data_IF_090923000232
#
_entry.id   IF_090923000232
#
_cell.length_a   1.000
_cell.length_b   1.000
_cell.length_c   1.000
_cell.angle_alpha   90.00
_cell.angle_beta   90.00
_cell.angle_gamma   90.00
#
_symmetry.space_group_name_H-M   'P 1'
#
loop_
_entity.id
_entity.type
_entity.pdbx_description
1 polymer ?
#
# COMPACT_ATOMS: atom_id res chain seq x y z
N UNK A 1 -3.96 -29.16 24.86
CA UNK A 1 -3.42 -28.11 24.19
C UNK A 1 -1.78 -28.24 23.49
N UNK A 2 -2.05 -28.45 22.39
CA UNK A 2 -1.21 -28.09 21.56
C UNK A 2 -1.24 -27.67 20.37
N UNK A 3 -0.32 -26.19 20.93
CA UNK A 3 -0.28 -25.19 19.53
C UNK A 3 0.29 -26.23 18.84
N UNK A 4 -0.29 -25.96 17.61
CA UNK A 4 0.45 -27.07 16.53
C UNK A 4 1.29 -26.03 16.13
N UNK A 5 2.77 -26.37 15.26
CA UNK A 5 3.58 -25.19 14.99
C UNK A 5 2.88 -24.63 13.43
N UNK A 6 1.94 -25.13 12.93
CA UNK A 6 1.47 -24.64 11.55
C UNK A 6 0.77 -23.59 11.90
N UNK A 7 0.23 -23.11 13.39
CA UNK A 7 -0.67 -22.18 13.49
C UNK A 7 0.71 -20.87 13.82
N UNK A 8 1.84 -20.88 14.08
CA UNK A 8 2.70 -20.16 14.75
C UNK A 8 3.27 -19.09 13.58
N UNK A 9 3.18 -20.10 12.07
CA UNK A 9 3.73 -19.90 10.55
C UNK A 9 2.84 -18.71 10.20
N UNK A 10 1.61 -19.59 10.25
CA UNK A 10 0.03 -18.85 9.47
C UNK A 10 0.40 -17.10 10.14
N UNK A 11 0.40 -17.28 11.67
CA UNK A 11 0.51 -15.71 12.15
C UNK A 11 1.77 -15.07 11.55
N UNK A 12 3.09 -15.58 11.99
CA UNK A 12 3.88 -14.97 11.42
C UNK A 12 4.22 -14.34 10.11
N UNK A 13 3.26 -15.01 8.81
CA UNK A 13 3.66 -14.41 7.67
C UNK A 13 2.38 -13.61 7.24
N UNK A 14 1.36 -13.63 8.02
CA UNK A 14 0.34 -13.24 7.88
C UNK A 14 0.95 -11.86 9.09
N UNK A 15 1.21 -11.28 9.94
CA UNK A 15 1.76 -10.10 10.24
C UNK A 15 2.72 -9.60 9.50
N UNK A 16 3.89 -10.57 8.83
CA UNK A 16 4.72 -9.37 8.19
C UNK A 16 4.32 -9.50 7.21
N UNK A 17 3.35 -10.06 5.95
CA UNK A 17 2.89 -9.50 4.94
C UNK A 17 2.26 -8.40 5.24
N UNK A 18 1.49 -8.02 6.34
CA UNK A 18 0.46 -6.96 7.02
C UNK A 18 1.67 -5.48 6.93
N UNK A 19 2.62 -6.12 7.68
CA UNK A 19 3.79 -5.26 7.73
C UNK A 19 4.30 -4.47 6.01
N UNK A 20 5.00 -5.77 5.38
CA UNK A 20 5.22 -5.88 4.41
C UNK A 20 3.77 -4.50 3.68
N UNK A 21 3.04 -4.60 3.42
CA UNK A 21 2.03 -3.79 2.98
C UNK A 21 1.95 -2.45 2.75
N UNK A 22 2.22 -2.03 4.85
CA UNK A 22 2.54 -1.22 5.34
C UNK A 22 3.54 -0.04 4.33
N UNK A 23 5.07 -0.76 4.33
CA UNK A 23 6.46 -0.69 4.33
C UNK A 23 6.19 -0.17 2.72
N UNK A 24 5.58 -0.98 1.72
CA UNK A 24 5.11 -1.13 0.08
C UNK A 24 4.55 0.10 0.18
N UNK A 25 3.48 0.08 0.39
CA UNK A 25 2.54 1.33 0.60
C UNK A 25 3.31 2.86 1.24
N UNK A 26 3.63 3.37 1.90
CA UNK A 26 4.75 4.93 2.47
C UNK A 26 5.89 4.80 1.35
N UNK A 27 6.67 3.49 1.24
CA UNK A 27 7.56 3.44 -0.01
C UNK A 27 6.68 3.80 -1.09
N UNK A 28 5.89 3.61 -2.15
CA UNK A 28 5.20 3.96 -2.95
C UNK A 28 4.58 5.61 -2.79
N UNK A 29 3.83 5.88 -1.90
CA UNK A 29 3.86 7.06 -1.44
C UNK A 29 4.87 8.14 -1.70
N UNK A 30 5.69 7.97 -1.06
CA UNK A 30 7.04 9.02 -0.57
C UNK A 30 7.97 8.53 -2.55
N UNK A 31 8.14 7.58 -2.71
CA UNK A 31 8.58 7.51 -4.91
C UNK A 31 7.50 8.35 -5.36
N UNK A 32 6.38 8.22 -5.20
CA UNK A 32 5.49 9.41 -6.22
C UNK A 32 5.50 10.99 -5.89
N UNK A 33 5.80 11.24 -4.58
CA UNK A 33 5.59 12.96 -4.15
C UNK A 33 7.30 12.83 -4.96
N UNK A 34 7.85 12.06 -4.40
CA UNK A 34 9.86 12.38 -5.13
C UNK A 34 9.14 12.11 -6.60
N UNK A 35 9.31 11.52 -7.58
CA UNK A 35 8.41 11.03 -9.25
C UNK A 35 7.66 12.17 -9.64
N UNK A 36 7.20 13.50 -9.01
CA UNK A 36 6.04 14.53 -9.38
C UNK A 36 6.97 15.66 -9.00
N UNK A 37 7.66 15.80 -7.98
CA UNK A 37 8.48 17.05 -7.44
C UNK A 37 9.99 17.02 -8.79
N UNK A 38 10.54 15.38 -8.79
CA UNK A 38 11.52 15.65 -9.39
C UNK A 38 11.49 15.62 -10.56
N UNK A 39 10.52 15.07 -11.57
CA UNK A 39 10.15 14.83 -12.92
C UNK A 39 11.02 13.68 -13.57
N UNK A 40 11.91 13.39 -12.89
CA UNK A 40 12.55 12.05 -13.18
C UNK A 40 11.61 10.56 -13.62
N UNK A 41 11.34 10.03 -14.72
CA UNK A 41 11.06 8.82 -15.25
C UNK A 41 11.31 8.01 -14.47
N UNK A 42 12.63 7.48 -13.80
CA UNK A 42 13.86 6.58 -12.93
C UNK A 42 12.62 6.44 -11.40
N UNK A 43 12.17 7.56 -11.08
CA UNK A 43 11.26 7.65 -9.48
C UNK A 43 9.85 7.47 -9.98
N UNK A 44 9.41 7.32 -11.38
CA UNK A 44 7.99 7.34 -11.72
C UNK A 44 7.83 5.50 -11.96
N UNK A 45 9.04 4.61 -12.06
CA UNK A 45 9.29 3.70 -12.62
C UNK A 45 9.41 2.79 -11.25
N UNK A 46 10.26 3.29 -10.24
CA UNK A 46 10.13 3.07 -8.66
C UNK A 46 8.85 2.94 -8.44
N UNK A 47 8.17 4.13 -8.55
CA UNK A 47 6.66 3.87 -7.61
C UNK A 47 6.00 2.92 -8.34
N UNK A 48 5.79 3.05 -9.74
CA UNK A 48 5.21 1.23 -10.07
C UNK A 48 5.68 0.12 -9.58
N UNK A 49 7.01 -0.21 -9.18
CA UNK A 49 7.52 -1.24 -9.26
C UNK A 49 7.26 -1.42 -7.09
N UNK A 50 6.72 -0.44 -6.67
CA UNK A 50 6.71 -0.49 -4.99
C UNK A 50 5.02 -1.07 -5.21
N UNK A 51 4.11 -0.61 -5.87
CA UNK A 51 2.87 -0.90 -5.91
C UNK A 51 2.81 -2.20 -6.69
N UNK A 52 3.30 -2.40 -7.27
CA UNK A 52 3.22 -4.25 -7.90
C UNK A 52 3.83 -5.07 -6.65
N UNK A 53 5.19 -4.29 -5.77
CA UNK A 53 4.89 -5.26 -4.42
C UNK A 53 4.22 -5.40 -3.22
N UNK A 54 3.11 -4.01 -3.00
CA UNK A 54 2.22 -4.42 -2.50
C UNK A 54 1.12 -4.82 -3.07
N UNK A 55 0.94 -5.43 -4.63
CA UNK A 55 -0.13 -6.06 -4.58
C UNK A 55 0.36 -7.45 -4.70
N UNK A 56 1.66 -7.63 -4.33
CA UNK A 56 1.75 -9.29 -4.14
C UNK A 56 2.09 -9.80 -2.78
N UNK A 57 1.82 -8.42 -1.45
CA UNK A 57 2.28 -8.27 -0.70
C UNK A 57 0.51 -8.66 0.26
N UNK A 58 -0.65 -7.87 -0.39
CA UNK A 58 -1.74 -7.61 -0.40
C UNK A 58 -2.62 -9.31 -0.93
N UNK A 59 -2.14 -9.61 -1.72
CA UNK A 59 -2.55 -11.00 -2.69
C UNK A 59 -2.06 -12.53 -0.66
N UNK A 60 -0.54 -12.41 -0.71
CA UNK A 60 -0.36 -13.57 0.18
C UNK A 60 -0.85 -13.29 1.30
N UNK A 61 -1.01 -11.63 2.06
CA UNK A 61 -2.23 -11.34 3.59
C UNK A 61 -3.00 -12.06 2.81
N UNK A 62 -3.88 -11.68 1.57
CA UNK A 62 -5.33 -12.49 1.48
C UNK A 62 -5.99 -13.87 1.14
N UNK A 63 -4.17 -14.97 0.86
CA UNK A 63 -4.41 -16.25 1.11
C UNK A 63 -3.85 -16.68 2.36
N UNK A 64 -3.15 -16.36 3.03
CA UNK A 64 -2.84 -16.59 4.44
C UNK A 64 -3.78 -16.74 5.54
N UNK A 65 -4.79 -15.19 5.24
CA UNK A 65 -5.92 -15.19 6.41
C UNK A 65 -7.73 -15.52 5.10
N UNK A 66 -6.92 -16.77 4.29
CA UNK A 66 -8.18 -17.23 3.82
C UNK A 66 -9.26 -16.22 3.38
N UNK A 67 -9.18 -14.72 2.95
CA UNK A 67 -9.74 -13.99 2.62
C UNK A 67 -10.58 -14.27 1.37
N UNK A 68 -11.55 -15.16 1.52
CA UNK A 68 -11.97 -15.47 -0.10
C UNK A 68 -13.73 -15.43 0.73
N UNK A 69 -14.43 -15.03 -1.07
CA UNK A 69 -15.60 -14.72 -0.94
C UNK A 69 -16.06 -13.57 -1.02
N UNK A 70 -16.58 -12.91 -0.42
CA UNK A 70 -16.71 -11.60 -0.01
C UNK A 70 -16.01 -10.77 0.96
N UNK A 71 -14.99 -11.65 1.33
CA UNK A 71 -14.13 -10.88 2.49
C UNK A 71 -12.74 -10.63 1.13
N UNK A 72 -13.14 -10.97 0.34
CA UNK A 72 -12.10 -10.68 -1.42
C UNK A 72 -12.13 -9.31 -1.86
N UNK A 73 -13.09 -8.53 -0.90
CA UNK A 73 -13.78 -7.08 -1.60
C UNK A 73 -13.18 -6.31 -0.45
N UNK A 74 -12.19 -6.54 0.51
CA UNK A 74 -11.74 -6.23 1.61
C UNK A 74 -10.23 -5.94 1.05
N UNK A 75 -9.42 -6.85 0.60
CA UNK A 75 -8.09 -7.30 -0.07
C UNK A 75 -8.43 -6.13 -1.38
N UNK A 76 -9.53 -6.26 -2.05
CA UNK A 76 -9.68 -4.96 -3.13
C UNK A 76 -9.70 -3.79 -2.74
N UNK A 77 -10.54 -3.41 -1.68
CA UNK A 77 -10.21 -2.19 -1.17
C UNK A 77 -9.02 -1.90 -0.98
N UNK A 78 -8.67 -2.52 -0.28
CA UNK A 78 -7.07 -2.16 0.33
C UNK A 78 -6.07 -1.75 -1.12
N UNK A 79 -6.13 -2.60 -2.07
CA UNK A 79 -5.27 -2.29 -3.60
C UNK A 79 -6.18 -0.81 -3.90
N UNK A 80 -7.13 -0.35 -3.58
CA UNK A 80 -7.70 0.59 -4.48
C UNK A 80 -7.23 1.78 -3.40
N UNK A 81 -7.72 1.39 -1.87
CA UNK A 81 -7.38 2.73 -1.15
C UNK A 81 -5.53 3.34 -1.10
N UNK A 82 -4.83 1.90 -1.30
CA UNK A 82 -3.68 1.84 -1.46
C UNK A 82 -2.81 2.85 -2.69
N UNK A 83 -4.23 2.89 -3.29
CA UNK A 83 -3.08 3.18 -4.75
C UNK A 83 -4.03 4.88 -5.37
N UNK A 84 -5.27 5.12 -4.62
CA UNK A 84 -5.64 6.50 -4.66
C UNK A 84 -4.76 7.41 -3.22
N UNK A 85 -4.43 6.47 -2.48
CA UNK A 85 -3.92 7.32 -1.15
C UNK A 85 -2.85 8.81 -1.59
N UNK A 86 -2.08 8.45 -2.18
CA UNK A 86 -0.89 9.30 -3.17
C UNK A 86 -1.43 10.32 -3.63
N UNK A 87 -2.61 9.87 -4.31
CA UNK A 87 -2.94 11.37 -4.84
C UNK A 87 -4.20 12.21 -4.51
N UNK A 88 -4.64 11.65 -3.29
CA UNK A 88 -5.58 12.11 -2.74
C UNK A 88 -4.57 13.28 -1.71
N UNK A 89 -3.65 12.53 -1.21
CA UNK A 89 -2.63 13.30 0.02
C UNK A 89 -1.93 14.61 -0.97
N UNK A 90 -1.59 14.21 -2.43
CA UNK A 90 -1.06 15.53 -3.42
C UNK A 90 -2.18 16.31 -3.35
N UNK A 91 -3.25 16.02 -3.38
CA UNK A 91 -4.80 17.27 -3.90
C UNK A 91 -4.69 17.57 -2.94
N UNK A 92 -4.93 17.02 -1.91
CA UNK A 92 -5.37 18.03 -0.38
C UNK A 92 -4.30 19.05 -0.43
N UNK A 93 -2.54 18.37 -0.26
CA UNK A 93 -1.46 19.45 -0.24
C UNK A 93 -1.34 20.82 -1.04
N UNK A 94 -1.46 20.48 -2.19
CA UNK A 94 -1.99 21.47 -3.26
C UNK A 94 -2.69 22.39 -2.78
N UNK A 95 -4.04 22.01 -2.50
CA UNK A 95 -5.46 22.38 -2.41
C UNK A 95 -5.24 23.71 -1.17
N UNK A 96 -4.26 23.55 -0.31
CA UNK A 96 -4.18 24.49 0.93
C UNK A 96 -3.14 25.65 0.69
N UNK A 97 -2.27 25.25 -0.20
CA UNK A 97 -1.59 25.90 -0.54
C UNK A 97 -2.05 27.29 -1.58
N UNK A 98 -2.99 26.97 -2.47
CA UNK A 98 -3.76 27.93 -3.03
C UNK A 98 -4.74 28.72 -2.50
N UNK A 99 -5.61 28.33 -1.01
CA UNK A 99 -6.14 28.88 -0.38
C UNK A 99 -5.59 29.79 0.21
N UNK A 100 -4.12 29.49 0.86
CA UNK A 100 -3.02 30.81 1.30
C UNK A 100 -2.92 31.86 0.63
N UNK A 101 -2.87 31.74 -0.73
CA UNK A 101 -2.80 32.91 -1.25
C UNK A 101 -3.59 33.72 -2.09
N UNK A 102 -4.83 33.39 -1.73
CA UNK A 102 -6.55 34.22 -2.41
C UNK A 102 -6.67 34.84 -1.04
N UNK A 103 -6.02 34.84 -0.40
CA UNK A 103 -6.29 35.94 0.93
C UNK A 103 -5.20 36.85 1.41
#
# INVERSE_FOLDING_TARGET
>A
MLVEPVALSDFFLSFFSAAMIIFTATLYAGLFAWARISGQKSARIGACVSYASLLASVAVFSDVNHLTGYWLLLSFSMVIGYALMPHAIWHLCVATHLDETDQ
#
